data_IF_860859510676
#
_entry.id   IF_860859510676
#
_cell.length_a   1.000
_cell.length_b   1.000
_cell.length_c   1.000
_cell.angle_alpha   90.00
_cell.angle_beta   90.00
_cell.angle_gamma   90.00
#
_symmetry.space_group_name_H-M   'P 1'
#
loop_
_entity.id
_entity.type
_entity.pdbx_description
1 polymer ?
#
# COMPACT_ATOMS: atom_id res chain seq x y z
N UNK A 1 1.88 -9.72 -16.09
CA UNK A 1 1.43 -9.21 -14.42
C UNK A 1 0.78 -10.14 -14.12
N UNK A 2 0.68 -10.71 -13.02
CA UNK A 2 -0.74 -11.55 -12.82
C UNK A 2 -2.20 -10.58 -12.37
N UNK A 3 -3.21 -10.97 -12.23
CA UNK A 3 -4.43 -10.15 -11.78
C UNK A 3 -3.80 -9.50 -10.42
N UNK A 4 -3.20 -10.27 -9.81
CA UNK A 4 -3.05 -9.42 -8.27
C UNK A 4 -2.03 -8.80 -8.42
N UNK A 5 -1.07 -8.88 -9.03
CA UNK A 5 -0.25 -7.24 -9.13
C UNK A 5 -0.80 -6.25 -9.66
N UNK A 6 -1.68 -6.54 -10.52
CA UNK A 6 -2.61 -5.26 -11.18
C UNK A 6 -3.51 -4.84 -10.12
N UNK A 7 -3.99 -5.36 -9.49
CA UNK A 7 -4.94 -5.11 -7.96
C UNK A 7 -4.01 -4.33 -7.29
N UNK A 8 -2.95 -5.02 -6.89
CA UNK A 8 -1.88 -3.96 -5.52
C UNK A 8 -1.49 -3.04 -6.30
N UNK A 9 -1.10 -2.48 -7.54
CA UNK A 9 -0.94 -1.46 -8.11
C UNK A 9 -2.14 -0.53 -8.13
N UNK A 10 -3.17 -0.86 -8.29
CA UNK A 10 -4.36 0.19 -8.04
C UNK A 10 -4.97 0.15 -6.59
N UNK A 11 -4.42 -0.48 -5.76
CA UNK A 11 -4.46 -0.55 -4.57
C UNK A 11 -3.87 0.85 -3.77
N UNK A 12 -2.06 0.75 -4.08
CA UNK A 12 -1.69 2.13 -3.71
C UNK A 12 -1.18 3.10 -4.39
N UNK A 13 -2.29 2.88 -5.74
CA UNK A 13 -2.14 4.23 -6.56
C UNK A 13 -3.30 4.99 -5.60
N UNK A 14 -4.25 3.80 -5.47
CA UNK A 14 -5.44 4.90 -4.94
C UNK A 14 -5.24 5.46 -3.65
N UNK A 15 -4.09 4.90 -2.71
CA UNK A 15 -4.26 5.31 -1.65
C UNK A 15 -3.72 6.70 -1.69
N UNK A 16 -2.48 6.36 -2.50
CA UNK A 16 -1.71 7.84 -3.09
C UNK A 16 -2.70 9.05 -3.45
N UNK A 17 -3.28 8.78 -4.36
CA UNK A 17 -4.36 9.48 -4.80
C UNK A 17 -5.16 10.18 -3.66
N UNK A 18 -5.94 9.25 -2.47
CA UNK A 18 -6.50 9.96 -1.16
C UNK A 18 -5.56 10.63 -0.87
N UNK A 19 -4.05 10.87 -0.59
CA UNK A 19 -3.40 10.92 0.33
C UNK A 19 -3.35 12.49 -0.34
N UNK A 20 -2.96 12.53 -2.06
CA UNK A 20 -3.00 14.09 -2.48
C UNK A 20 -4.41 14.93 -2.03
N UNK A 21 -5.84 14.27 -2.34
CA UNK A 21 -6.74 14.69 -2.27
C UNK A 21 -7.02 15.09 -0.71
N UNK A 22 -6.57 14.67 0.47
CA UNK A 22 -6.35 15.26 1.76
C UNK A 22 -5.58 16.33 1.94
N UNK A 23 -4.24 16.35 1.16
CA UNK A 23 -3.15 17.52 1.64
C UNK A 23 -3.64 18.85 0.19
N UNK A 24 -4.90 18.38 -0.70
CA UNK A 24 -5.63 19.41 -1.10
C UNK A 24 -6.55 20.02 -0.28
N UNK A 25 -7.46 19.28 0.31
CA UNK A 25 -8.42 19.82 1.58
C UNK A 25 -7.53 20.74 2.94
N UNK A 26 -6.44 20.77 2.78
CA UNK A 26 -6.00 20.85 3.96
C UNK A 26 -5.52 22.02 3.50
N UNK A 27 -5.38 22.83 2.31
CA UNK A 27 -4.63 23.86 1.66
C UNK A 27 -5.93 24.73 1.27
N UNK A 28 -7.02 24.13 1.03
CA UNK A 28 -8.51 24.60 0.87
C UNK A 28 -8.70 25.18 2.38
N UNK A 29 -8.55 24.53 3.75
CA UNK A 29 -8.97 24.69 4.37
C UNK A 29 -8.22 26.29 5.19
N UNK A 30 -6.93 26.16 4.83
CA UNK A 30 -6.12 27.13 4.87
C UNK A 30 -6.79 28.59 4.61
N UNK A 31 -6.80 28.72 3.21
CA UNK A 31 -7.94 29.49 2.23
C UNK A 31 -8.96 29.63 2.99
N UNK A 32 -9.60 29.08 3.24
CA UNK A 32 -11.06 29.52 4.01
C UNK A 32 -10.81 30.29 5.31
N UNK A 33 -10.03 29.65 5.95
CA UNK A 33 -9.23 30.53 7.04
C UNK A 33 -8.72 31.73 6.78
N UNK A 34 -8.03 32.35 6.28
CA UNK A 34 -7.60 33.51 5.13
C UNK A 34 -8.80 34.42 5.12
N UNK A 35 -9.85 33.57 4.17
CA UNK A 35 -11.18 34.77 4.06
C UNK A 35 -11.80 35.02 5.19
N UNK A 36 -11.98 33.78 6.25
CA UNK A 36 -12.63 34.14 7.45
C UNK A 36 -11.96 35.44 8.43
N UNK A 37 -10.71 35.28 8.12
CA UNK A 37 -9.96 36.32 9.26
C UNK A 37 -9.93 37.82 8.31
N UNK A 38 -10.29 37.82 7.20
CA UNK A 38 -10.53 38.80 6.28
C UNK A 38 -12.00 39.53 6.17
N UNK A 39 -12.91 38.10 6.61
CA UNK A 39 -14.14 38.93 6.65
C UNK A 39 -14.58 39.13 7.82
N UNK A 40 -14.02 38.79 8.86
CA UNK A 40 -13.67 39.43 10.23
C UNK A 40 -13.66 40.75 10.53
N UNK A 41 -12.38 41.23 9.87
CA UNK A 41 -11.62 42.53 10.24
C UNK A 41 -12.42 43.40 9.38
N UNK A 42 -13.27 43.09 8.06
CA UNK A 42 -14.47 44.33 7.49
C UNK A 42 -15.84 43.76 8.12
N UNK A 43 -15.82 43.25 9.03
CA UNK A 43 -16.98 43.13 10.40
C UNK A 43 -18.62 42.66 9.84
N UNK A 44 -17.96 41.66 9.00
CA UNK A 44 -19.06 40.74 7.87
C UNK A 44 -19.48 39.37 8.91
N UNK A 45 -19.84 39.42 10.21
CA UNK A 45 -19.98 37.95 10.75
C UNK A 45 -20.68 37.50 10.48
N UNK A 46 -21.70 37.32 9.19
CA UNK A 46 -22.37 36.29 8.42
C UNK A 46 -21.41 35.52 7.37
N UNK A 47 -21.19 35.96 7.06
CA UNK A 47 -19.87 35.55 5.39
C UNK A 47 -18.60 34.79 6.74
N UNK A 48 -17.66 35.44 7.41
CA UNK A 48 -17.18 34.75 8.53
C UNK A 48 -17.67 33.61 8.83
N UNK A 49 -18.92 32.99 9.35
CA UNK A 49 -19.72 32.30 9.76
C UNK A 49 -19.44 31.30 8.47
N UNK A 50 -20.19 31.58 7.67
CA UNK A 50 -19.39 30.36 6.45
C UNK A 50 -18.37 29.81 6.35
N UNK A 51 -17.56 30.70 5.82
CA UNK A 51 -16.20 30.58 6.16
C UNK A 51 -15.43 30.14 7.20
N UNK A 52 -16.28 29.78 8.32
CA UNK A 52 -15.42 28.59 9.54
C UNK A 52 -16.34 27.16 9.43
N UNK A 53 -17.51 27.94 9.21
CA UNK A 53 -17.92 26.18 8.71
C UNK A 53 -17.53 25.12 7.23
N UNK A 54 -17.23 25.91 6.27
CA UNK A 54 -16.08 25.69 5.56
C UNK A 54 -14.63 25.02 5.41
N UNK A 55 -14.23 25.93 6.71
CA UNK A 55 -13.14 25.31 7.13
C UNK A 55 -13.11 24.03 8.05
N UNK A 56 -14.02 23.87 8.52
CA UNK A 56 -14.63 22.72 9.60
C UNK A 56 -14.86 21.84 8.74
N UNK A 57 -15.37 21.53 7.54
CA UNK A 57 -15.38 20.55 6.70
C UNK A 57 -14.95 20.23 6.18
N UNK A 58 -13.62 21.15 5.26
CA UNK A 58 -12.64 21.00 4.86
C UNK A 58 -11.48 19.72 5.50
N UNK A 59 -11.31 20.33 7.26
CA UNK A 59 -10.64 19.93 7.99
C UNK A 59 -11.55 18.22 8.23
N UNK A 60 -12.33 18.22 7.80
CA UNK A 60 -12.40 16.85 8.63
C UNK A 60 -13.33 15.49 6.99
N UNK A 61 -13.35 16.58 6.23
CA UNK A 61 -12.82 15.95 4.99
C UNK A 61 -11.67 15.25 4.72
N UNK A 62 -9.98 16.27 4.61
CA UNK A 62 -9.32 15.80 4.88
C UNK A 62 -8.57 14.65 5.59
N UNK A 63 -9.10 14.61 6.93
CA UNK A 63 -8.84 13.65 7.98
C UNK A 63 -9.46 12.41 7.61
N UNK A 64 -10.87 12.32 7.02
CA UNK A 64 -11.56 10.94 6.45
C UNK A 64 -10.55 10.61 5.05
N UNK A 65 -9.64 11.71 4.38
CA UNK A 65 -9.18 11.01 3.41
C UNK A 65 -7.90 10.69 3.57
N UNK A 66 -7.72 10.86 4.20
CA UNK A 66 -5.87 11.08 5.21
C UNK A 66 -6.36 9.22 5.91
N UNK A 67 -7.34 9.13 6.95
CA UNK A 67 -7.70 7.46 7.36
C UNK A 67 -8.25 6.72 6.33
N UNK A 68 -8.64 7.08 4.97
CA UNK A 68 -8.75 6.09 4.29
C UNK A 68 -7.77 5.48 3.68
N UNK A 69 -7.03 6.72 2.87
CA UNK A 69 -5.53 6.67 2.60
C UNK A 69 -4.86 5.09 2.95
N UNK A 70 -4.26 5.47 5.09
CA UNK A 70 -4.07 4.93 5.33
C UNK A 70 -4.14 2.96 5.75
N UNK A 71 -5.90 3.11 6.06
CA UNK A 71 -6.36 2.14 5.31
C UNK A 71 -6.16 1.27 4.39
N UNK A 72 -6.47 1.65 3.03
CA UNK A 72 -5.96 1.30 1.88
C UNK A 72 -4.75 0.68 1.29
N UNK A 73 -3.90 1.57 2.30
CA UNK A 73 -2.31 1.07 2.06
C UNK A 73 -1.76 0.47 3.14
N UNK A 74 -2.42 -0.04 4.13
CA UNK A 74 -2.47 -1.37 5.09
C UNK A 74 -2.86 -2.43 4.64
N UNK A 75 -4.02 -2.10 3.57
CA UNK A 75 -4.41 -3.54 2.82
C UNK A 75 -3.69 -3.36 1.43
N UNK A 76 -2.88 -2.55 0.92
CA UNK A 76 -2.27 -2.94 -0.26
C UNK A 76 -0.36 -3.59 0.25
N UNK A 77 -0.91 -3.40 1.48
CA UNK A 77 1.19 -4.24 2.27
C UNK A 77 0.57 -5.49 2.75
N UNK A 78 -0.31 -5.57 3.21
CA UNK A 78 -1.00 -7.15 3.62
C UNK A 78 -1.06 -8.24 2.14
N UNK A 79 -1.88 -7.84 0.81
CA UNK A 79 -1.96 -8.42 -0.19
C UNK A 79 -0.82 -8.77 -0.73
N UNK A 80 0.13 -7.44 -0.77
CA UNK A 80 1.40 -8.17 -1.15
C UNK A 80 1.96 -8.76 -0.81
N UNK A 81 2.16 -9.10 1.20
CA UNK A 81 2.88 -9.82 1.60
C UNK A 81 2.01 -11.71 1.03
N UNK A 82 0.80 -11.36 1.03
CA UNK A 82 0.20 -12.62 0.69
C UNK A 82 0.59 -12.96 -0.97
N UNK A 83 0.92 -11.70 -1.73
CA UNK A 83 1.58 -12.51 -3.05
C UNK A 83 2.64 -13.05 -2.92
N UNK A 84 4.01 -12.34 -2.30
CA UNK A 84 5.05 -12.81 -1.96
C UNK A 84 4.94 -14.32 -1.44
N UNK A 85 4.47 -14.33 -0.39
CA UNK A 85 3.90 -15.55 0.13
C UNK A 85 3.03 -16.56 -0.73
N UNK A 86 2.22 -16.76 -1.93
CA UNK A 86 1.59 -17.43 -2.66
C UNK A 86 3.03 -18.15 -3.50
N UNK A 87 3.90 -17.04 -3.81
CA UNK A 87 4.78 -17.25 -5.03
C UNK A 87 5.67 -18.55 -4.24
N UNK A 88 6.22 -18.29 -2.93
CA UNK A 88 6.86 -19.16 -2.14
C UNK A 88 6.37 -20.20 -2.37
N UNK A 89 5.33 -20.51 -2.02
CA UNK A 89 4.23 -21.38 -1.84
C UNK A 89 4.59 -22.27 -2.93
N UNK A 90 4.27 -21.46 -4.69
CA UNK A 90 4.61 -22.03 -5.93
C UNK A 90 6.03 -22.34 -5.72
N UNK A 91 7.03 -21.89 -5.70
CA UNK A 91 8.36 -22.36 -6.05
C UNK A 91 8.83 -24.06 -5.19
N UNK A 92 8.30 -23.62 -3.56
CA UNK A 92 8.21 -24.74 -2.93
C UNK A 92 7.98 -25.96 -3.07
N UNK A 93 6.33 -25.81 -3.81
CA UNK A 93 5.61 -27.06 -4.84
C UNK A 93 6.45 -27.58 -6.25
N UNK A 94 6.46 -26.31 -6.32
CA UNK A 94 7.78 -26.75 -7.80
C UNK A 94 9.42 -27.64 -7.39
N UNK A 95 10.06 -27.10 -6.34
CA UNK A 95 10.84 -28.11 -5.96
C UNK A 95 11.04 -29.34 -5.30
N UNK A 96 9.44 -29.62 -4.07
CA UNK A 96 9.35 -30.90 -3.68
C UNK A 96 8.68 -32.04 -4.84
N UNK A 97 8.30 -31.66 -6.02
CA UNK A 97 7.73 -32.29 -6.90
C UNK A 97 9.11 -32.93 -7.42
N UNK A 98 10.35 -31.76 -7.98
CA UNK A 98 11.14 -31.97 -8.55
C UNK A 98 12.00 -32.93 -7.55
N UNK A 99 12.58 -32.82 -6.49
CA UNK A 99 13.29 -33.74 -5.43
C UNK A 99 12.38 -35.21 -5.14
N UNK A 100 10.98 -34.74 -5.34
CA UNK A 100 10.70 -36.61 -5.49
C UNK A 100 10.75 -37.24 -7.00
N UNK A 101 11.10 -36.68 -8.08
CA UNK A 101 11.24 -37.20 -9.70
C UNK A 101 12.74 -37.33 -9.57
N UNK A 102 13.54 -36.47 -8.78
CA UNK A 102 15.17 -37.10 -8.79
C UNK A 102 15.70 -38.43 -7.81
N UNK A 103 14.64 -38.34 -6.46
CA UNK A 103 14.86 -39.68 -5.72
C UNK A 103 14.34 -40.96 -5.93
N UNK A 104 12.94 -40.69 -7.35
CA UNK A 104 12.88 -41.75 -8.12
C UNK A 104 13.72 -42.40 -8.70
N UNK A 105 14.65 -41.39 -9.48
CA UNK A 105 15.52 -41.68 -10.21
C UNK A 105 17.20 -41.79 -9.78
N UNK A 106 16.65 -41.66 -8.53
CA UNK A 106 17.90 -41.83 -7.42
C UNK A 106 19.40 -41.21 -8.07
N UNK A 107 19.24 -39.51 -8.60
CA UNK A 107 20.04 -38.95 -9.19
C UNK A 107 20.30 -37.85 -7.83
N UNK A 108 21.56 -38.21 -7.38
CA UNK A 108 21.89 -37.36 -5.81
C UNK A 108 22.46 -35.92 -6.69
N UNK A 109 23.18 -36.15 -7.90
CA UNK A 109 23.45 -34.71 -8.08
C UNK A 109 22.50 -33.84 -8.89
N UNK A 110 21.47 -34.41 -9.42
CA UNK A 110 20.14 -33.18 -9.63
C UNK A 110 19.71 -32.84 -7.80
N UNK A 111 19.33 -33.92 -7.34
CA UNK A 111 18.71 -33.36 -6.02
C UNK A 111 19.59 -31.89 -5.43
N UNK A 112 21.10 -32.27 -5.58
CA UNK A 112 22.08 -31.31 -4.91
C UNK A 112 21.75 -29.53 -5.80
N UNK A 113 21.72 -29.76 -6.92
CA UNK A 113 21.29 -28.66 -7.99
C UNK A 113 20.49 -28.06 -7.51
N UNK A 114 19.25 -28.94 -7.03
CA UNK A 114 17.74 -28.54 -6.76
C UNK A 114 17.81 -27.45 -5.38
N UNK A 115 18.79 -28.34 -4.76
CA UNK A 115 18.64 -27.92 -3.10
C UNK A 115 20.08 -26.31 -3.33
N UNK A 116 20.39 -25.69 -3.83
CA UNK A 116 21.31 -25.45 -4.24
C UNK A 116 20.79 -24.49 -4.70
N UNK A 117 19.76 -24.57 -5.76
CA UNK A 117 18.79 -23.42 -6.35
C UNK A 117 17.77 -22.91 -5.17
N UNK A 118 17.41 -23.86 -4.45
CA UNK A 118 16.25 -23.67 -3.10
C UNK A 118 16.74 -22.51 -2.22
N UNK A 119 18.06 -23.03 -1.54
CA UNK A 119 18.24 -22.17 -0.61
C UNK A 119 18.77 -20.28 -1.26
N UNK A 120 18.89 -20.76 -2.11
CA UNK A 120 19.21 -19.16 -2.77
C UNK A 120 17.73 -18.24 -3.31
N UNK A 121 17.25 -18.91 -3.56
CA UNK A 121 15.31 -18.84 -3.62
C UNK A 121 14.65 -18.17 -2.28
N UNK A 122 15.22 -19.17 -1.37
CA UNK A 122 14.70 -18.55 -0.18
C UNK A 122 15.41 -18.00 1.01
N UNK A 123 16.96 -17.50 0.63
CA UNK A 123 17.57 -16.22 0.61
C UNK A 123 17.30 -15.26 0.48
N UNK A 124 17.16 -15.27 -0.72
CA UNK A 124 16.20 -14.29 -1.90
C UNK A 124 14.97 -13.67 -1.09
N UNK A 125 13.96 -14.20 -0.92
CA UNK A 125 12.91 -14.07 0.01
C UNK A 125 12.86 -13.69 1.43
N UNK A 126 13.84 -14.31 2.10
CA UNK A 126 14.09 -13.65 3.59
C UNK A 126 14.51 -12.78 4.03
N UNK A 127 15.65 -11.82 2.51
CA UNK A 127 16.23 -10.65 2.70
C UNK A 127 15.01 -9.79 2.50
N UNK A 128 14.05 -9.90 1.08
CA UNK A 128 13.09 -9.36 1.14
C UNK A 128 12.10 -9.18 1.83
N UNK A 129 11.67 -9.97 3.07
CA UNK A 129 11.16 -9.99 4.01
C UNK A 129 11.29 -9.04 5.16
N UNK A 130 13.18 -9.17 5.51
CA UNK A 130 13.45 -8.42 6.50
C UNK A 130 13.97 -6.86 6.31
N UNK A 131 13.59 -6.66 4.66
CA UNK A 131 14.04 -5.33 4.34
C UNK A 131 12.58 -4.36 4.23
N UNK A 132 11.64 -5.20 4.19
CA UNK A 132 10.41 -4.28 3.58
C UNK A 132 9.39 -4.26 5.46
#
# INVERSE_FOLDING_TARGET
MSALDTHLFNLRFAAKELQRSSKKCDKQEKEEKNKLVTALKKGNRDVAQIHAENAIRKKNESLNYLRMSARIDAVAARVQTAATQKRVTQSMSGVVKAMESAMKSMNLEKVQNLMDRFERDFENLDVQSATM
#
